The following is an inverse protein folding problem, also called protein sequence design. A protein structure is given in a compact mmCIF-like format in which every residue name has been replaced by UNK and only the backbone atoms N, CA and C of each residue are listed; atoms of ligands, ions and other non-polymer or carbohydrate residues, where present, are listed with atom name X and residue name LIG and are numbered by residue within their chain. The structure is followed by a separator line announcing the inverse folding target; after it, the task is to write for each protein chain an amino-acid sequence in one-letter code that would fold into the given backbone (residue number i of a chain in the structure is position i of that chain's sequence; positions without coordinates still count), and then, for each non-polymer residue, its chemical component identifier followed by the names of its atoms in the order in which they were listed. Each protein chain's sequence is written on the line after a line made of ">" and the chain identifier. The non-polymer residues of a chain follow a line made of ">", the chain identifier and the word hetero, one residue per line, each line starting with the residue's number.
data_IF_752445760879
#
_entry.id   IF_752445760879
#
_cell.length_a   1.000
_cell.length_b   1.000
_cell.length_c   1.000
_cell.angle_alpha   90.00
_cell.angle_beta   90.00
_cell.angle_gamma   90.00
#
_symmetry.space_group_name_H-M   'P 1'
#
loop_
_entity.id
_entity.type
_entity.pdbx_description
1 polymer ?
#
# COMPACT_ATOMS: atom_id res chain seq x y z
N UNK A 1 75.91 -15.48 -54.92
CA UNK A 1 75.02 -16.25 -54.13
C UNK A 1 74.46 -15.26 -52.99
N UNK A 2 73.47 -14.13 -52.90
CA UNK A 2 72.85 -13.87 -51.11
C UNK A 2 71.69 -14.72 -50.64
N UNK A 3 71.87 -15.10 -49.91
CA UNK A 3 71.15 -15.65 -48.93
C UNK A 3 70.13 -14.90 -47.68
N UNK A 4 69.13 -14.49 -48.42
CA UNK A 4 68.16 -13.88 -47.66
C UNK A 4 68.14 -15.20 -46.54
N UNK A 5 68.60 -14.52 -44.63
CA UNK A 5 67.30 -14.89 -43.75
C UNK A 5 66.70 -13.92 -43.88
N UNK A 6 65.52 -15.22 -43.24
CA UNK A 6 64.36 -14.26 -43.19
C UNK A 6 63.99 -14.59 -41.22
N UNK A 7 63.96 -13.37 -40.72
CA UNK A 7 63.87 -13.33 -38.92
C UNK A 7 62.48 -13.70 -39.07
N UNK A 8 62.40 -14.88 -38.83
CA UNK A 8 61.02 -14.60 -37.76
C UNK A 8 60.64 -14.28 -36.70
N UNK A 9 60.09 -12.74 -36.97
CA UNK A 9 59.65 -12.19 -35.29
C UNK A 9 58.66 -13.05 -34.74
N UNK A 10 58.74 -13.37 -33.62
CA UNK A 10 57.74 -14.35 -32.92
C UNK A 10 56.80 -12.97 -32.01
N UNK A 11 55.57 -12.95 -33.00
CA UNK A 11 54.66 -12.02 -32.35
C UNK A 11 54.26 -12.10 -31.35
N UNK A 12 54.41 -12.18 -29.81
CA UNK A 12 53.89 -12.45 -28.42
C UNK A 12 52.26 -11.64 -28.77
N UNK A 13 51.54 -12.17 -28.92
CA UNK A 13 49.95 -12.14 -28.53
C UNK A 13 49.68 -11.68 -27.29
N UNK A 14 49.42 -10.45 -26.43
CA UNK A 14 49.36 -10.03 -25.35
C UNK A 14 47.39 -10.74 -24.83
N UNK A 15 47.17 -11.69 -24.22
CA UNK A 15 46.07 -11.90 -23.92
C UNK A 15 45.70 -10.52 -23.65
N UNK A 16 44.66 -9.92 -23.50
CA UNK A 16 44.20 -8.90 -23.43
C UNK A 16 42.92 -9.76 -22.06
N UNK A 17 43.39 -9.84 -21.08
CA UNK A 17 41.73 -10.67 -20.33
C UNK A 17 41.17 -9.51 -20.05
N UNK A 18 39.74 -9.54 -20.83
CA UNK A 18 38.68 -8.49 -20.11
C UNK A 18 37.75 -8.97 -19.04
N UNK A 19 38.65 -8.95 -17.74
CA UNK A 19 37.38 -8.85 -16.52
C UNK A 19 35.90 -8.73 -16.96
N UNK A 20 35.50 -9.27 -17.07
CA UNK A 20 33.75 -9.41 -17.19
C UNK A 20 33.50 -8.94 -15.40
N UNK A 21 33.11 -7.41 -15.50
CA UNK A 21 32.88 -6.79 -14.50
C UNK A 21 31.20 -7.36 -14.58
N UNK A 22 30.97 -8.75 -13.70
CA UNK A 22 28.91 -8.71 -13.80
C UNK A 22 28.78 -8.04 -12.44
N UNK A 23 28.14 -6.80 -12.73
CA UNK A 23 27.05 -6.10 -12.48
C UNK A 23 26.33 -6.84 -11.68
N UNK A 24 26.60 -7.95 -10.21
CA UNK A 24 25.34 -7.98 -9.54
C UNK A 24 24.53 -6.78 -9.11
N UNK A 25 23.59 -6.76 -10.02
CA UNK A 25 22.56 -5.84 -9.86
C UNK A 25 21.95 -6.20 -8.25
N UNK A 26 22.10 -6.08 -6.78
CA UNK A 26 21.67 -6.55 -6.18
C UNK A 26 19.99 -5.86 -5.95
N UNK A 27 19.35 -6.35 -6.75
CA UNK A 27 17.56 -6.15 -6.49
C UNK A 27 17.30 -6.97 -5.52
N UNK A 28 17.07 -5.28 -4.60
CA UNK A 28 16.46 -5.53 -3.31
C UNK A 28 15.15 -6.05 -3.35
N UNK A 29 14.67 -7.57 -2.95
CA UNK A 29 13.41 -7.61 -2.84
C UNK A 29 12.92 -6.54 -1.77
N UNK A 30 12.13 -6.15 -2.71
CA UNK A 30 11.17 -4.78 -2.02
C UNK A 30 10.46 -5.61 -0.92
N UNK A 31 10.35 -5.58 0.28
CA UNK A 31 9.93 -6.05 1.68
C UNK A 31 8.62 -6.23 1.48
N UNK A 32 7.67 -7.65 0.34
CA UNK A 32 6.84 -8.01 0.28
C UNK A 32 5.82 -8.16 1.60
N UNK A 33 5.97 -7.69 2.87
CA UNK A 33 5.58 -7.88 4.06
C UNK A 33 4.31 -6.89 4.69
N UNK A 34 4.48 -5.42 3.56
CA UNK A 34 3.74 -4.20 4.23
C UNK A 34 2.64 -4.04 3.11
N UNK A 35 1.91 -4.67 2.79
CA UNK A 35 0.61 -4.95 2.54
C UNK A 35 -0.47 -5.02 3.07
N UNK A 36 -1.44 -4.60 2.36
CA UNK A 36 -3.37 -4.80 2.70
C UNK A 36 -4.11 -5.00 1.38
N UNK A 37 -5.34 -6.51 1.91
CA UNK A 37 -6.07 -6.56 0.88
C UNK A 37 -7.17 -6.23 1.17
N UNK A 38 -8.71 -6.09 0.22
CA UNK A 38 -9.48 -5.23 0.71
C UNK A 38 -10.80 -6.16 -0.61
N UNK A 39 -12.00 -6.53 -0.08
CA UNK A 39 -12.91 -7.54 -0.53
C UNK A 39 -13.85 -6.81 -0.47
N UNK A 40 -14.56 -7.01 -1.70
CA UNK A 40 -15.86 -6.62 -1.72
C UNK A 40 -16.86 -7.06 -0.95
N UNK A 41 -16.85 -8.21 -0.23
CA UNK A 41 -17.55 -8.95 0.28
C UNK A 41 -17.61 -9.13 1.64
N UNK A 42 -17.81 -9.59 2.50
CA UNK A 42 -17.74 -10.73 3.97
C UNK A 42 -17.04 -11.42 3.46
N UNK A 43 -16.06 -12.26 4.25
CA UNK A 43 -15.63 -13.77 4.23
C UNK A 43 -14.11 -13.67 3.31
N UNK A 44 -13.72 -12.58 2.94
CA UNK A 44 -12.74 -12.25 1.84
C UNK A 44 -13.81 -12.78 0.29
N UNK A 45 -13.93 -12.37 0.06
CA UNK A 45 -15.20 -13.11 -1.65
C UNK A 45 -15.52 -11.98 -2.19
N UNK A 46 -15.85 -12.05 -3.45
CA UNK A 46 -15.67 -10.88 -4.34
C UNK A 46 -14.43 -10.42 -5.31
N UNK A 47 -14.88 -9.19 -6.10
CA UNK A 47 -13.66 -8.52 -6.26
C UNK A 47 -13.04 -8.27 -5.23
N UNK A 48 -11.50 -8.27 -5.29
CA UNK A 48 -10.78 -7.74 -4.22
C UNK A 48 -9.33 -6.68 -5.56
N UNK A 49 -8.89 -6.30 -4.26
CA UNK A 49 -7.53 -5.38 -4.46
C UNK A 49 -6.49 -5.31 -3.61
N UNK A 50 -5.21 -5.38 -3.75
CA UNK A 50 -4.02 -5.64 -2.95
C UNK A 50 -3.00 -4.53 -3.11
N UNK A 51 -2.79 -3.37 -1.88
CA UNK A 51 -1.31 -2.37 -1.89
C UNK A 51 -0.76 -2.66 -1.03
N UNK A 52 0.66 -2.54 -1.83
CA UNK A 52 1.80 -2.36 -1.23
C UNK A 52 1.98 -0.85 -0.63
N UNK A 53 2.18 -1.31 0.65
CA UNK A 53 2.72 0.29 1.48
C UNK A 53 3.96 0.34 1.39
N UNK A 54 4.47 1.81 2.26
CA UNK A 54 3.17 2.52 2.78
C UNK A 54 2.79 3.45 1.41
N UNK A 55 1.36 3.65 1.23
CA UNK A 55 0.57 4.28 0.34
C UNK A 55 -0.92 4.79 1.47
N UNK A 56 -1.03 6.69 0.90
CA UNK A 56 -2.59 6.93 1.27
C UNK A 56 -3.58 7.09 0.24
N UNK A 57 -4.55 7.11 -0.05
CA UNK A 57 -5.84 6.88 -0.70
C UNK A 57 -6.64 8.17 -0.68
N UNK A 58 -6.26 9.00 -0.48
CA UNK A 58 -7.69 10.16 -0.12
C UNK A 58 -8.57 10.34 -0.29
N UNK A 59 -9.26 9.39 -1.64
CA UNK A 59 -10.55 8.85 -2.21
C UNK A 59 -10.03 7.66 -2.69
N UNK A 60 -11.23 6.51 -3.01
CA UNK A 60 -11.19 5.48 -3.78
C UNK A 60 -12.02 4.78 -4.98
N UNK A 61 -12.39 6.22 -5.57
CA UNK A 61 -12.40 6.69 -6.80
C UNK A 61 -12.20 5.65 -8.30
N UNK A 62 -10.80 5.91 -7.77
CA UNK A 62 -10.09 4.91 -9.06
C UNK A 62 -8.74 4.27 -8.48
N UNK A 63 -8.98 2.99 -7.76
CA UNK A 63 -8.22 2.15 -7.32
C UNK A 63 -8.16 0.78 -8.09
N UNK A 64 -7.15 1.03 -8.95
CA UNK A 64 -6.93 -0.49 -10.12
C UNK A 64 -7.64 -0.22 -11.61
N UNK A 65 -7.79 1.29 -11.49
CA UNK A 65 -8.98 1.30 -12.88
C UNK A 65 -10.46 1.04 -12.31
N UNK A 66 -10.78 0.68 -10.87
CA UNK A 66 -12.45 0.88 -10.45
C UNK A 66 -12.62 1.74 -9.30
N UNK A 67 -13.98 2.15 -9.47
CA UNK A 67 -14.27 2.61 -8.22
C UNK A 67 -14.82 1.45 -7.22
N UNK A 68 -13.57 2.02 -5.65
CA UNK A 68 -13.96 0.97 -4.46
C UNK A 68 -14.40 1.88 -3.51
N UNK A 69 -15.07 3.61 -3.79
CA UNK A 69 -16.27 4.04 -2.60
C UNK A 69 -16.89 3.26 -2.27
N UNK A 70 -17.36 3.16 -0.84
CA UNK A 70 -18.55 2.55 -0.39
C UNK A 70 -18.92 1.11 -0.67
N UNK A 71 -17.55 0.42 -1.51
CA UNK A 71 -17.83 -1.35 -1.89
C UNK A 71 -16.66 -2.12 -0.73
N UNK A 72 -15.80 -2.16 0.27
CA UNK A 72 -15.15 -2.75 0.65
C UNK A 72 -16.11 -3.52 1.63
N UNK A 73 -16.10 -4.39 2.47
CA UNK A 73 -16.95 -5.93 3.09
C UNK A 73 -15.88 -6.74 3.88
N UNK A 74 -14.64 -6.72 3.71
CA UNK A 74 -13.52 -7.41 4.55
C UNK A 74 -12.47 -7.11 4.14
N UNK A 75 -11.48 -7.63 5.10
CA UNK A 75 -9.67 -6.76 4.53
C UNK A 75 -8.82 -8.24 5.27
N UNK A 76 -7.86 -7.98 5.08
CA UNK A 76 -6.34 -8.62 5.47
C UNK A 76 -5.35 -7.75 5.38
N UNK A 77 -4.39 -7.47 6.50
CA UNK A 77 -3.07 -7.08 6.63
C UNK A 77 -2.39 -7.72 6.91
N UNK A 78 -1.09 -7.23 6.23
CA UNK A 78 0.20 -7.93 6.28
C UNK A 78 0.80 -7.85 7.41
N UNK A 79 2.37 -8.72 7.57
CA UNK A 79 2.58 -8.82 8.77
C UNK A 79 3.41 -7.30 9.12
N UNK A 80 3.82 -6.32 8.04
CA UNK A 80 4.75 -5.27 8.09
C UNK A 80 3.93 -4.15 8.25
N UNK A 81 2.41 -3.91 8.04
CA UNK A 81 1.25 -3.50 8.15
C UNK A 81 0.60 -3.04 8.70
N UNK A 82 0.22 -1.47 9.07
CA UNK A 82 -1.52 -1.34 9.66
C UNK A 82 -2.16 -0.25 8.60
N UNK A 83 -3.19 -0.86 8.77
CA UNK A 83 -4.24 -0.15 7.69
C UNK A 83 -5.22 0.95 8.46
N UNK A 84 -5.25 2.16 8.10
CA UNK A 84 -6.26 3.15 8.76
C UNK A 84 -7.38 3.34 7.73
N UNK A 85 -8.87 3.10 7.99
CA UNK A 85 -9.74 3.60 7.04
C UNK A 85 -10.68 4.41 7.68
N UNK A 86 -11.29 5.05 7.00
CA UNK A 86 -12.16 6.24 7.15
C UNK A 86 -13.30 6.73 6.46
N UNK A 87 -14.77 6.81 6.93
CA UNK A 87 -15.84 7.05 6.16
C UNK A 87 -15.73 7.60 4.93
N UNK A 88 -14.87 8.77 5.17
CA UNK A 88 -14.73 10.49 4.81
C UNK A 88 -13.78 10.17 3.45
N UNK A 89 -13.68 11.12 2.52
CA UNK A 89 -12.50 11.37 1.58
C UNK A 89 -11.43 11.86 2.26
N UNK A 90 -10.12 12.18 2.04
CA UNK A 90 -9.36 12.90 2.47
C UNK A 90 -9.10 13.00 3.84
N UNK A 91 -9.18 11.65 4.32
CA UNK A 91 -8.95 11.48 5.39
C UNK A 91 -9.66 12.22 6.93
N UNK A 92 -10.73 12.43 6.49
CA UNK A 92 -11.35 13.76 7.29
C UNK A 92 -12.12 12.83 8.43
N UNK A 93 -12.14 13.13 9.68
CA UNK A 93 -13.16 12.93 10.92
C UNK A 93 -13.95 14.03 11.24
N UNK A 94 -14.74 14.61 10.33
CA UNK A 94 -15.83 16.11 10.33
C UNK A 94 -16.27 16.17 11.64
N UNK A 95 -17.49 14.58 12.15
CA UNK A 95 -17.84 15.13 13.33
C UNK A 95 -17.02 15.42 14.42
N UNK A 96 -15.95 14.19 14.27
CA UNK A 96 -14.70 14.09 15.48
C UNK A 96 -14.42 15.87 15.77
N UNK A 97 -13.75 16.35 14.67
CA UNK A 97 -13.21 17.71 14.57
C UNK A 97 -14.49 18.83 15.20
N UNK A 98 -15.80 18.64 15.14
CA UNK A 98 -16.61 19.58 15.29
C UNK A 98 -17.18 19.17 16.75
N UNK A 99 -16.68 17.92 17.28
CA UNK A 99 -17.05 17.96 18.82
C UNK A 99 -16.11 18.59 19.43
N UNK A 100 -15.03 19.39 19.12
CA UNK A 100 -14.88 20.60 20.08
C UNK A 100 -14.92 21.97 20.02
N UNK A 101 -16.69 21.82 18.97
CA UNK A 101 -17.66 23.01 19.23
C UNK A 101 -18.64 22.41 19.09
N UNK A 102 -19.48 22.01 20.77
CA UNK A 102 -20.23 21.82 20.94
C UNK A 102 -21.67 22.84 20.70
N UNK A 103 -21.71 23.67 20.86
CA UNK A 103 -23.01 25.14 19.74
C UNK A 103 -23.15 24.37 18.61
N UNK A 104 -21.94 23.84 17.91
CA UNK A 104 -21.91 23.43 16.22
C UNK A 104 -22.59 22.38 15.91
N UNK A 105 -22.26 21.40 16.91
CA UNK A 105 -22.91 20.15 17.00
C UNK A 105 -24.66 20.20 17.19
N UNK A 106 -24.67 20.86 18.41
CA UNK A 106 -26.56 21.09 18.88
C UNK A 106 -27.03 21.69 17.99
N UNK A 107 -26.45 22.90 17.29
CA UNK A 107 -27.09 23.68 15.95
C UNK A 107 -27.58 22.83 14.93
N UNK A 108 -26.73 21.16 14.70
CA UNK A 108 -26.89 20.69 13.45
C UNK A 108 -27.90 19.55 14.40
N UNK A 109 -28.00 19.35 15.64
CA UNK A 109 -29.11 18.35 15.93
C UNK A 109 -28.11 17.15 16.52
N UNK A 110 -26.60 17.09 15.97
CA UNK A 110 -25.85 16.25 16.81
C UNK A 110 -25.55 16.39 18.11
N UNK A 111 -25.29 15.01 18.79
CA UNK A 111 -24.91 15.21 19.84
C UNK A 111 -23.33 14.60 20.22
N UNK A 112 -22.38 14.78 21.11
CA UNK A 112 -21.20 14.42 21.22
C UNK A 112 -20.94 12.85 20.99
N UNK A 113 -21.81 12.02 21.11
CA UNK A 113 -21.69 10.64 20.98
C UNK A 113 -21.70 10.12 19.32
N UNK A 114 -22.47 11.11 18.69
CA UNK A 114 -22.20 10.97 16.95
C UNK A 114 -20.90 11.30 16.65
N UNK A 115 -20.57 12.44 17.14
CA UNK A 115 -19.16 13.13 17.09
C UNK A 115 -18.06 12.02 17.84
N UNK A 116 -17.88 11.25 18.58
CA UNK A 116 -17.29 9.87 19.13
C UNK A 116 -17.56 8.83 18.19
N UNK A 117 -18.53 8.99 17.44
CA UNK A 117 -19.03 7.41 16.74
C UNK A 117 -18.44 7.92 14.94
N UNK A 118 -17.92 9.21 14.63
CA UNK A 118 -17.14 9.30 13.63
C UNK A 118 -15.74 8.75 13.72
N UNK A 119 -15.55 7.76 13.38
CA UNK A 119 -14.55 6.66 13.49
C UNK A 119 -13.64 6.65 12.40
N UNK A 120 -12.48 6.50 12.51
CA UNK A 120 -11.29 5.68 11.51
C UNK A 120 -11.30 4.86 12.83
N UNK A 121 -10.91 3.39 11.81
CA UNK A 121 -10.76 2.13 11.94
C UNK A 121 -9.02 1.79 11.97
N UNK A 122 -8.72 1.42 12.98
CA UNK A 122 -7.10 1.25 12.60
C UNK A 122 -6.98 -0.48 12.75
N UNK A 123 -6.08 -1.06 11.83
CA UNK A 123 -6.27 -2.64 12.17
C UNK A 123 -4.25 -3.02 11.95
N UNK A 124 -4.03 -3.39 12.79
CA UNK A 124 -2.50 -4.00 13.15
C UNK A 124 -1.99 -4.82 12.09
N UNK A 125 -1.06 -5.24 12.60
CA UNK A 125 -0.49 -6.06 11.31
C UNK A 125 -0.89 -7.90 11.74
N UNK A 126 -1.36 -8.53 10.59
CA UNK A 126 -1.71 -9.53 10.79
C UNK A 126 -3.41 -9.80 10.72
N UNK A 127 -3.87 -8.80 10.87
CA UNK A 127 -4.83 -8.71 11.06
C UNK A 127 -6.00 -9.47 9.70
N UNK A 128 -7.23 -9.85 10.48
CA UNK A 128 -7.69 -10.76 9.56
C UNK A 128 -9.42 -10.47 9.96
N UNK A 129 -9.74 -9.27 9.02
CA UNK A 129 -11.57 -8.68 9.03
C UNK A 129 -12.41 -9.53 8.55
N UNK A 130 -12.83 -10.56 8.58
CA UNK A 130 -13.87 -11.33 7.78
C UNK A 130 -15.38 -10.48 7.42
N UNK A 131 -15.36 -9.35 8.25
CA UNK A 131 -17.03 -8.61 7.85
C UNK A 131 -16.41 -7.23 8.91
N UNK A 132 -16.69 -6.24 8.08
CA UNK A 132 -16.60 -5.19 8.68
C UNK A 132 -17.68 -4.27 8.96
N UNK A 133 -18.91 -5.39 8.93
CA UNK A 133 -20.84 -5.46 9.76
C UNK A 133 -20.14 -5.23 11.84
N UNK A 134 -19.42 -6.27 11.72
CA UNK A 134 -18.61 -6.02 13.04
C UNK A 134 -18.31 -4.74 13.87
N UNK A 135 -17.64 -3.74 12.94
CA UNK A 135 -17.49 -2.57 13.40
C UNK A 135 -18.61 -1.45 13.08
N UNK A 136 -19.44 -1.74 12.22
CA UNK A 136 -20.28 -1.21 11.51
C UNK A 136 -19.76 0.07 10.45
N UNK A 137 -18.65 -0.85 9.50
CA UNK A 137 -17.65 0.11 8.48
C UNK A 137 -18.34 -0.83 7.41
N UNK A 138 -19.44 -2.03 7.17
CA UNK A 138 -19.24 -2.55 6.12
C UNK A 138 -19.71 -1.12 5.07
N UNK A 139 -19.06 -1.14 4.06
CA UNK A 139 -19.35 -0.37 2.73
C UNK A 139 -19.56 1.16 3.16
N UNK A 140 -18.82 1.37 3.91
CA UNK A 140 -18.22 2.99 4.18
C UNK A 140 -17.07 3.65 4.13
N UNK A 141 -16.16 2.98 3.70
CA UNK A 141 -14.86 3.57 4.15
C UNK A 141 -14.64 3.96 2.22
N UNK A 142 -14.02 5.38 2.23
CA UNK A 142 -13.74 6.35 1.59
C UNK A 142 -13.06 6.85 0.96
N UNK A 143 -11.64 6.79 2.23
CA UNK A 143 -10.11 7.13 1.92
C UNK A 143 -9.61 6.02 2.87
N UNK A 144 -8.07 5.98 2.91
CA UNK A 144 -7.53 5.07 3.68
C UNK A 144 -5.82 5.21 2.91
N UNK A 145 -5.44 4.42 4.54
CA UNK A 145 -3.47 4.44 4.94
C UNK A 145 -3.24 3.21 5.16
N UNK A 146 -2.36 2.90 4.27
CA UNK A 146 -1.75 2.14 4.62
C UNK A 146 0.35 1.92 4.99
N UNK A 147 0.48 1.67 6.52
CA UNK A 147 1.71 2.59 6.81
C UNK A 147 2.40 1.28 6.93
N UNK A 148 3.86 1.00 7.02
CA UNK A 148 4.53 0.22 7.58
C UNK A 148 5.70 0.34 8.47
N UNK A 149 5.80 -0.55 9.37
CA UNK A 149 6.81 -0.80 10.87
C UNK A 149 8.05 -1.75 10.01
#
# INVERSE_FOLDING_TARGET
>A
MNRIKLVLGTIKTAAVAIAALSLVSVSYAKDNDCWAEFFENSQYEGEHFRLEGPIQLDNLHSVQGQNWEERIGSLKVGPKAKVTVFENVNFKLTLKEMGKYPELLNSLGLTEQDAKEDSELIFDENSKIHDLSDFNFRNKIKSLKVTCH
#
